data_IF_253281370795
#
_entry.id   IF_253281370795
#
_cell.length_a   1.000
_cell.length_b   1.000
_cell.length_c   1.000
_cell.angle_alpha   90.00
_cell.angle_beta   90.00
_cell.angle_gamma   90.00
#
_symmetry.space_group_name_H-M   'P 1'
#
loop_
_entity.id
_entity.type
_entity.pdbx_description
1 polymer ?
#
# COMPACT_ATOMS: atom_id res chain seq x y z
N UNK A 1 39.99 -41.56 -10.04
CA UNK A 1 38.82 -41.01 -8.55
C UNK A 1 38.48 -39.37 -8.76
N UNK A 2 37.69 -39.48 -9.21
CA UNK A 2 37.14 -38.25 -9.30
C UNK A 2 36.84 -37.74 -7.59
N UNK A 3 37.89 -36.71 -7.39
CA UNK A 3 37.31 -36.41 -5.91
C UNK A 3 35.79 -35.40 -6.32
N UNK A 4 34.73 -35.82 -5.60
CA UNK A 4 34.21 -35.15 -5.69
C UNK A 4 33.94 -33.92 -4.35
N UNK A 5 34.45 -32.74 -4.89
CA UNK A 5 34.93 -31.66 -3.80
C UNK A 5 33.16 -31.40 -3.13
N UNK A 6 32.71 -32.28 -1.95
CA UNK A 6 31.80 -32.05 -1.04
C UNK A 6 31.78 -30.25 -0.90
N UNK A 7 30.99 -29.52 -1.46
CA UNK A 7 30.61 -27.92 -1.23
C UNK A 7 29.92 -27.60 0.15
N UNK A 8 30.00 -26.89 0.79
CA UNK A 8 29.57 -26.66 1.76
C UNK A 8 27.51 -26.78 2.11
N UNK A 9 27.55 -26.20 0.21
CA UNK A 9 26.20 -26.38 -0.28
C UNK A 9 25.84 -27.85 0.11
N UNK A 10 26.54 -28.74 -0.47
CA UNK A 10 25.70 -30.17 -0.14
C UNK A 10 25.91 -30.68 1.04
N UNK A 11 26.71 -30.58 1.99
CA UNK A 11 26.56 -31.30 3.21
C UNK A 11 25.24 -30.32 4.37
N UNK A 12 24.83 -29.03 3.68
CA UNK A 12 23.86 -28.37 4.60
C UNK A 12 22.43 -28.98 4.52
N UNK A 13 21.85 -29.19 5.60
CA UNK A 13 20.47 -30.04 5.99
C UNK A 13 19.80 -29.24 5.12
N UNK A 14 18.72 -29.90 4.82
CA UNK A 14 17.40 -29.19 3.62
C UNK A 14 16.64 -28.46 4.32
N UNK A 15 16.54 -28.32 5.69
CA UNK A 15 15.50 -27.54 6.50
C UNK A 15 16.18 -26.23 6.43
N UNK A 16 17.48 -26.36 6.70
CA UNK A 16 18.77 -24.85 6.56
C UNK A 16 18.43 -24.16 4.98
N UNK A 17 18.66 -25.17 4.22
CA UNK A 17 18.42 -24.74 2.73
C UNK A 17 17.21 -24.06 2.49
N UNK A 18 15.92 -24.60 2.77
CA UNK A 18 15.14 -23.63 2.94
C UNK A 18 14.56 -22.63 2.92
N UNK A 19 15.18 -22.35 4.38
CA UNK A 19 15.23 -21.25 5.03
C UNK A 19 16.07 -20.17 4.30
N UNK A 20 16.60 -20.35 3.77
CA UNK A 20 17.97 -19.85 3.55
C UNK A 20 17.50 -19.06 2.15
N UNK A 21 16.83 -20.51 1.37
CA UNK A 21 15.90 -20.01 -0.35
C UNK A 21 14.72 -19.19 -0.05
N UNK A 22 14.11 -18.48 1.27
CA UNK A 22 13.36 -17.44 1.42
C UNK A 22 14.14 -16.17 1.69
N UNK A 23 15.79 -15.75 1.60
CA UNK A 23 16.40 -14.77 1.58
C UNK A 23 16.60 -14.65 0.21
N UNK A 24 17.00 -15.47 -0.91
CA UNK A 24 17.57 -15.27 -1.89
C UNK A 24 16.80 -14.87 -2.92
N UNK A 25 16.76 -14.11 -4.12
CA UNK A 25 16.05 -13.49 -4.97
C UNK A 25 16.10 -14.59 -5.91
N UNK A 26 15.09 -13.62 -6.68
CA UNK A 26 14.53 -14.67 -8.32
C UNK A 26 15.12 -15.29 -8.97
N UNK A 27 16.60 -14.80 -9.40
CA UNK A 27 17.45 -14.74 -10.30
C UNK A 27 18.20 -16.05 -10.01
N UNK A 28 18.76 -16.07 -8.13
CA UNK A 28 19.55 -16.81 -7.07
C UNK A 28 18.37 -18.03 -7.41
N UNK A 29 17.28 -17.99 -7.20
CA UNK A 29 16.52 -19.45 -7.05
C UNK A 29 16.22 -19.78 -8.59
N UNK A 30 16.32 -19.15 -9.69
CA UNK A 30 16.18 -19.73 -10.98
C UNK A 30 17.20 -20.17 -11.13
N UNK A 31 18.85 -19.81 -10.98
CA UNK A 31 19.77 -20.48 -11.22
C UNK A 31 20.07 -21.66 -10.29
N UNK A 32 19.65 -21.71 -8.75
CA UNK A 32 20.09 -22.89 -8.40
C UNK A 32 19.16 -24.01 -9.18
N UNK A 33 17.52 -23.86 -9.59
CA UNK A 33 17.08 -24.84 -10.52
C UNK A 33 17.55 -25.20 -11.46
N UNK A 34 19.01 -25.18 -12.32
CA UNK A 34 19.64 -25.27 -12.96
C UNK A 34 20.59 -25.75 -12.73
N UNK A 35 20.99 -25.93 -11.23
CA UNK A 35 22.06 -26.56 -10.91
C UNK A 35 22.23 -28.21 -10.84
N UNK A 36 21.01 -28.38 -10.43
CA UNK A 36 20.44 -29.90 -10.00
C UNK A 36 19.82 -30.91 -10.01
N UNK A 37 19.21 -31.66 -9.95
CA UNK A 37 17.58 -32.25 -9.96
C UNK A 37 16.84 -32.07 -8.49
N UNK A 38 18.41 -32.23 -7.34
CA UNK A 38 18.05 -31.99 -5.59
C UNK A 38 17.93 -30.31 -5.75
N UNK A 39 18.58 -29.87 -6.38
CA UNK A 39 18.25 -28.06 -5.77
C UNK A 39 16.93 -27.82 -6.74
N UNK A 40 16.92 -28.42 -8.01
CA UNK A 40 14.78 -27.99 -8.73
C UNK A 40 14.17 -28.57 -7.14
N UNK A 41 14.21 -29.71 -7.19
CA UNK A 41 13.00 -29.72 -6.14
C UNK A 41 12.81 -29.28 -4.63
N UNK A 42 14.44 -29.33 -4.27
CA UNK A 42 14.38 -28.17 -2.91
C UNK A 42 13.77 -26.59 -2.93
N UNK A 43 14.11 -25.71 -4.46
CA UNK A 43 13.03 -24.54 -4.95
C UNK A 43 11.76 -24.82 -4.85
N UNK A 44 11.82 -25.98 -5.58
CA UNK A 44 10.28 -26.14 -5.90
C UNK A 44 9.07 -26.92 -4.42
N UNK A 45 10.12 -27.57 -3.65
CA UNK A 45 9.36 -27.74 -2.36
C UNK A 45 9.30 -26.49 -1.06
N UNK A 46 10.09 -25.47 -1.48
CA UNK A 46 10.18 -24.61 -1.05
C UNK A 46 9.18 -23.40 -1.04
N UNK A 47 8.30 -23.30 -0.16
CA UNK A 47 7.39 -21.96 -0.01
C UNK A 47 7.76 -21.04 -0.04
N UNK A 48 7.85 -20.48 -1.46
CA UNK A 48 8.40 -19.07 -1.36
C UNK A 48 6.66 -17.88 -1.61
N UNK A 49 7.16 -16.76 -0.66
CA UNK A 49 6.08 -16.01 -1.05
C UNK A 49 7.08 -14.32 -1.39
N UNK A 50 6.73 -13.97 -2.67
CA UNK A 50 7.30 -12.57 -3.55
C UNK A 50 7.38 -11.61 -2.43
N UNK A 51 7.98 -10.56 -2.06
CA UNK A 51 7.94 -9.62 -1.59
C UNK A 51 7.21 -8.66 -2.51
N UNK A 52 7.27 -8.27 -4.08
CA UNK A 52 6.65 -7.75 -4.44
C UNK A 52 6.09 -7.99 -5.80
N UNK A 53 4.85 -7.94 -5.90
CA UNK A 53 4.60 -8.10 -7.28
C UNK A 53 3.55 -6.59 -7.64
N UNK A 54 3.64 -5.91 -9.21
CA UNK A 54 3.36 -4.76 -9.71
C UNK A 54 2.63 -5.03 -10.88
N UNK A 55 1.55 -4.86 -11.27
CA UNK A 55 1.19 -4.70 -12.67
C UNK A 55 0.86 -2.91 -12.85
N UNK A 56 1.65 -2.46 -13.12
CA UNK A 56 1.20 -1.02 -13.96
C UNK A 56 1.52 -0.86 -15.12
N UNK A 57 0.80 0.74 -15.81
CA UNK A 57 0.53 1.09 -16.68
C UNK A 57 0.57 2.29 -16.86
N UNK A 58 1.60 2.78 -18.04
CA UNK A 58 2.15 3.98 -18.51
C UNK A 58 1.17 4.89 -19.69
N UNK A 59 0.70 5.76 -19.64
CA UNK A 59 -0.32 6.44 -20.72
C UNK A 59 0.62 6.55 -21.88
N UNK A 60 0.50 5.49 -23.39
CA UNK A 60 1.80 6.70 -24.63
C UNK A 60 1.49 7.52 -24.90
N UNK A 61 2.21 7.96 -25.62
CA UNK A 61 1.77 9.27 -26.21
C UNK A 61 0.99 9.54 -27.19
N UNK A 62 0.37 10.26 -28.18
CA UNK A 62 -0.89 11.00 -28.18
C UNK A 62 -0.77 9.62 -29.56
N UNK A 63 -1.55 8.88 -29.83
CA UNK A 63 -1.63 7.81 -30.84
C UNK A 63 -1.16 6.70 -30.96
N UNK A 64 0.03 6.34 -29.44
CA UNK A 64 0.28 5.18 -28.96
C UNK A 64 -0.37 4.38 -28.02
N UNK A 65 -0.20 3.29 -28.11
CA UNK A 65 -0.78 2.08 -27.26
C UNK A 65 0.09 2.85 -26.10
N UNK A 66 -0.30 2.12 -24.42
CA UNK A 66 0.14 2.40 -23.35
C UNK A 66 1.05 1.46 -23.24
N UNK A 67 2.26 1.57 -22.40
CA UNK A 67 3.12 0.34 -21.59
C UNK A 67 2.64 -0.01 -20.46
N UNK A 68 2.91 -1.31 -20.55
CA UNK A 68 2.34 -2.14 -19.67
C UNK A 68 3.77 -3.01 -18.71
N UNK A 69 3.74 -2.36 -17.91
CA UNK A 69 5.38 -2.55 -16.47
C UNK A 69 4.48 -3.97 -15.50
N UNK A 70 5.41 -5.33 -15.61
CA UNK A 70 4.40 -6.48 -14.53
C UNK A 70 5.93 -6.66 -14.10
N UNK A 71 6.27 -6.49 -12.94
CA UNK A 71 7.20 -6.56 -11.72
C UNK A 71 7.15 -8.13 -10.67
N UNK A 72 7.31 -9.19 -10.77
CA UNK A 72 7.94 -9.81 -10.11
C UNK A 72 9.02 -9.63 -9.01
N UNK A 73 9.12 -9.13 -7.97
CA UNK A 73 10.28 -8.85 -7.48
C UNK A 73 11.41 -8.23 -8.25
N UNK A 74 12.73 -8.84 -8.16
CA UNK A 74 13.74 -7.73 -9.37
C UNK A 74 13.26 -7.86 -10.80
N UNK A 75 12.64 -9.22 -11.32
CA UNK A 75 12.42 -9.19 -12.61
C UNK A 75 11.12 -8.36 -13.26
N UNK A 76 11.11 -7.50 -14.15
CA UNK A 76 10.24 -6.65 -14.77
C UNK A 76 10.51 -6.92 -16.39
N UNK A 77 9.07 -6.96 -16.07
CA UNK A 77 8.89 -7.19 -18.11
C UNK A 77 7.83 -5.56 -18.27
N UNK A 78 8.65 -5.40 -19.57
CA UNK A 78 8.23 -4.38 -20.75
C UNK A 78 6.90 -5.05 -21.80
N UNK A 79 5.90 -4.73 -21.50
CA UNK A 79 5.31 -4.57 -22.75
C UNK A 79 4.59 -3.56 -23.01
N UNK A 80 5.10 -3.64 -24.79
CA UNK A 80 4.52 -2.29 -25.77
C UNK A 80 3.89 -3.21 -26.79
N UNK A 81 2.59 -2.53 -27.63
CA UNK A 81 1.77 -3.45 -28.47
C UNK A 81 2.18 -1.95 -30.03
N UNK A 82 2.48 -2.35 -30.83
CA UNK A 82 2.71 -1.42 -32.43
C UNK A 82 2.09 -2.23 -33.53
N UNK A 83 1.63 -2.02 -34.02
CA UNK A 83 0.50 -2.46 -35.14
C UNK A 83 0.34 -3.82 -35.36
N UNK A 84 -0.34 -3.97 -33.93
CA UNK A 84 -0.83 -5.12 -33.68
C UNK A 84 -0.13 -6.58 -33.46
N UNK A 85 1.31 -6.07 -33.09
CA UNK A 85 2.59 -7.11 -32.44
C UNK A 85 2.98 -6.16 -31.57
N UNK A 86 2.90 -7.17 -29.99
CA UNK A 86 3.23 -7.21 -28.98
C UNK A 86 4.73 -7.22 -28.33
N UNK A 87 5.17 -6.80 -28.63
CA UNK A 87 6.79 -6.92 -27.85
C UNK A 87 6.77 -7.02 -26.26
N UNK A 88 7.58 -7.82 -25.60
CA UNK A 88 7.81 -8.27 -24.35
C UNK A 88 8.88 -7.89 -24.33
N UNK A 89 9.71 -7.02 -23.25
CA UNK A 89 11.26 -7.28 -22.88
C UNK A 89 11.42 -7.13 -21.17
N UNK A 90 13.04 -7.56 -21.11
CA UNK A 90 12.91 -7.88 -19.48
C UNK A 90 14.08 -6.76 -19.37
N UNK A 91 14.44 -6.52 -18.10
CA UNK A 91 15.62 -5.79 -17.49
C UNK A 91 16.79 -6.70 -17.86
N UNK A 92 16.72 -8.11 -18.33
CA UNK A 92 17.91 -8.45 -18.30
C UNK A 92 18.00 -8.98 -20.12
N UNK A 93 17.53 -8.49 -20.52
CA UNK A 93 17.67 -8.01 -22.39
C UNK A 93 17.37 -9.39 -23.31
N UNK A 94 16.32 -9.89 -22.36
CA UNK A 94 15.15 -10.86 -22.98
C UNK A 94 14.24 -10.29 -23.59
N UNK A 95 13.91 -10.35 -24.86
CA UNK A 95 13.00 -9.70 -25.91
C UNK A 95 12.24 -11.22 -26.44
N UNK A 96 10.93 -10.70 -26.71
CA UNK A 96 10.15 -12.06 -27.38
C UNK A 96 8.74 -11.11 -28.25
N UNK A 97 8.46 -11.42 -29.39
CA UNK A 97 7.01 -10.88 -30.00
C UNK A 97 6.52 -11.50 -30.03
N UNK A 98 5.05 -10.84 -29.97
CA UNK A 98 4.02 -12.26 -30.27
C UNK A 98 2.59 -11.27 -30.62
N UNK A 99 1.64 -12.09 -31.44
CA UNK A 99 0.31 -11.44 -32.07
C UNK A 99 -0.95 -11.15 -30.77
N UNK A 100 -0.87 -11.89 -29.46
CA UNK A 100 -1.43 -11.54 -28.51
C UNK A 100 -1.31 -9.63 -28.03
N UNK A 101 -2.48 -9.53 -27.70
CA UNK A 101 -2.88 -7.95 -27.09
C UNK A 101 -1.59 -7.90 -26.15
N UNK A 102 -1.38 -7.04 -25.31
CA UNK A 102 -0.37 -6.24 -24.30
C UNK A 102 -1.46 -6.95 -23.17
N UNK A 103 -2.61 -6.60 -22.79
CA UNK A 103 -3.50 -7.15 -21.98
C UNK A 103 -3.44 -8.82 -21.66
N UNK A 104 -3.92 -9.59 -22.53
CA UNK A 104 -3.48 -10.75 -22.91
C UNK A 104 -1.88 -11.27 -22.68
N UNK A 105 -1.35 -10.65 -22.38
CA UNK A 105 0.26 -10.69 -22.14
C UNK A 105 0.10 -11.05 -20.65
N UNK A 106 -0.42 -9.37 -20.03
CA UNK A 106 -0.49 -9.68 -18.99
C UNK A 106 -1.42 -10.69 -18.20
N UNK A 107 -2.59 -10.83 -18.76
CA UNK A 107 -3.38 -11.93 -18.15
C UNK A 107 -2.60 -13.04 -17.93
N UNK A 108 -1.85 -13.29 -19.49
CA UNK A 108 -0.70 -14.81 -19.03
C UNK A 108 0.12 -14.72 -17.94
N UNK A 109 0.80 -13.71 -17.77
CA UNK A 109 2.07 -13.57 -16.91
C UNK A 109 1.28 -13.62 -15.69
N UNK A 110 -0.02 -13.18 -15.42
CA UNK A 110 -0.17 -13.38 -14.01
C UNK A 110 -1.01 -15.29 -13.92
N UNK A 111 -1.04 -15.64 -15.02
CA UNK A 111 -1.83 -17.15 -14.70
C UNK A 111 -0.28 -17.95 -14.62
N UNK A 112 0.67 -17.26 -14.81
CA UNK A 112 2.23 -17.90 -14.70
C UNK A 112 2.68 -17.86 -12.92
N UNK A 113 2.44 -16.94 -12.12
CA UNK A 113 2.68 -16.65 -11.08
C UNK A 113 1.83 -16.55 -9.95
N UNK A 114 0.82 -17.41 -10.38
CA UNK A 114 -0.61 -17.82 -9.41
C UNK A 114 -0.11 -19.01 -9.22
N UNK A 115 -0.20 -19.65 -7.70
CA UNK A 115 0.00 -20.79 -7.08
C UNK A 115 -1.52 -20.61 -6.48
N UNK A 116 -2.36 -22.18 -6.52
CA UNK A 116 -2.97 -22.88 -6.11
C UNK A 116 -4.46 -21.50 -6.11
N UNK A 117 -4.71 -21.39 -7.38
CA UNK A 117 -5.42 -20.32 -7.78
C UNK A 117 -5.29 -18.63 -7.40
N UNK A 118 -4.24 -18.43 -6.58
CA UNK A 118 -3.59 -16.91 -5.75
C UNK A 118 -2.96 -16.38 -6.19
N UNK A 119 -2.57 -15.35 -6.15
CA UNK A 119 -1.49 -14.07 -6.67
C UNK A 119 -0.93 -13.72 -5.27
N UNK A 120 0.30 -14.21 -4.52
CA UNK A 120 0.18 -14.01 -3.45
C UNK A 120 1.96 -13.32 -3.55
N UNK A 121 1.65 -12.31 -2.44
CA UNK A 121 3.22 -11.66 -2.46
C UNK A 121 2.71 -10.92 -1.32
N UNK A 122 3.80 -10.25 -0.30
CA UNK A 122 3.39 -9.56 0.71
C UNK A 122 3.17 -7.88 0.18
N UNK A 123 3.68 -7.20 -0.82
CA UNK A 123 3.17 -6.41 -1.25
C UNK A 123 2.26 -6.37 -2.68
N UNK A 124 1.54 -6.05 -3.38
CA UNK A 124 0.76 -6.04 -4.44
C UNK A 124 0.37 -4.58 -4.92
N UNK A 125 0.63 -4.13 -6.00
CA UNK A 125 0.63 -3.12 -6.67
C UNK A 125 0.19 -2.75 -8.01
N UNK A 126 -1.42 -2.01 -7.87
CA UNK A 126 -2.01 -1.99 -9.51
C UNK A 126 -2.12 -0.54 -9.15
N UNK A 127 -0.97 -0.45 -10.32
CA UNK A 127 -0.91 1.38 -11.03
C UNK A 127 -1.17 1.27 -12.45
N UNK A 128 -2.43 2.55 -12.79
CA UNK A 128 -2.88 3.25 -13.77
C UNK A 128 -3.59 2.10 -14.56
N UNK A 129 -3.37 0.57 -13.90
CA UNK A 129 -3.98 -0.27 -14.89
C UNK A 129 -5.17 -0.36 -15.15
N UNK A 130 -5.46 -0.22 -16.70
CA UNK A 130 -7.00 -0.08 -17.16
C UNK A 130 -7.87 -1.36 -17.36
N UNK A 131 -7.24 -2.49 -17.14
CA UNK A 131 -8.25 -3.79 -17.51
C UNK A 131 -8.59 -3.88 -15.91
N UNK A 132 -9.87 -4.50 -16.23
CA UNK A 132 -10.62 -4.59 -14.98
C UNK A 132 -10.27 -6.10 -14.58
N UNK A 133 -10.03 -6.44 -13.47
CA UNK A 133 -9.62 -7.59 -12.81
C UNK A 133 -10.61 -8.84 -13.39
N UNK A 134 -9.87 -10.17 -14.04
CA UNK A 134 -10.49 -11.26 -14.19
C UNK A 134 -11.16 -12.07 -12.46
N UNK A 135 -12.02 -12.57 -13.16
CA UNK A 135 -12.92 -12.92 -12.45
C UNK A 135 -12.31 -14.19 -11.47
N UNK A 136 -11.59 -14.60 -11.78
CA UNK A 136 -11.08 -16.25 -11.58
C UNK A 136 -9.40 -15.56 -10.41
N UNK A 137 -9.20 -14.35 -10.60
CA UNK A 137 -7.99 -13.74 -9.82
C UNK A 137 -8.65 -13.50 -8.33
N UNK A 138 -7.33 -13.90 -6.92
CA UNK A 138 -7.39 -13.71 -5.76
C UNK A 138 -6.46 -13.34 -5.52
N UNK A 139 -6.15 -12.27 -5.13
CA UNK A 139 -5.34 -11.24 -4.70
C UNK A 139 -4.82 -11.65 -3.35
N UNK A 140 -3.70 -11.97 -2.62
CA UNK A 140 -3.31 -12.29 -0.89
C UNK A 140 -1.88 -11.07 -0.60
N UNK A 141 -2.00 -10.59 -0.43
CA UNK A 141 -1.24 -9.61 0.48
C UNK A 141 -1.26 -9.21 1.62
N UNK A 142 -0.19 -8.42 2.40
CA UNK A 142 -0.56 -7.86 3.61
C UNK A 142 -0.72 -6.36 3.50
N UNK A 143 0.21 -5.76 1.63
CA UNK A 143 0.23 -4.50 1.97
C UNK A 143 -0.70 -4.53 -0.12
N UNK A 144 -1.59 -3.29 0.15
CA UNK A 144 -2.42 -3.29 -1.32
C UNK A 144 -1.70 -1.48 -1.39
N UNK A 145 -1.30 -1.39 -2.86
CA UNK A 145 -1.56 -0.45 -3.55
C UNK A 145 -2.31 -0.34 -4.50
N UNK A 146 -3.42 0.61 -4.73
CA UNK A 146 -4.26 0.65 -6.07
C UNK A 146 -3.75 2.43 -6.29
N UNK A 147 -3.95 2.75 -7.17
CA UNK A 147 -3.11 3.85 -7.68
C UNK A 147 -3.95 3.80 -9.38
N UNK A 148 -4.56 5.01 -9.72
CA UNK A 148 -5.12 5.65 -10.59
C UNK A 148 -5.78 4.48 -11.61
N UNK A 149 -6.07 4.04 -11.20
CA UNK A 149 -7.16 2.87 -12.00
C UNK A 149 -8.33 3.54 -12.57
N UNK A 150 -8.64 2.69 -13.41
CA UNK A 150 -10.37 3.46 -13.77
C UNK A 150 -11.22 3.08 -12.91
N UNK A 151 -12.56 4.28 -12.59
CA UNK A 151 -12.67 4.22 -11.20
C UNK A 151 -13.90 3.27 -11.33
N UNK A 152 -14.54 3.04 -12.15
CA UNK A 152 -15.31 1.73 -12.19
C UNK A 152 -14.50 0.22 -12.01
N UNK A 153 -13.30 0.10 -12.06
CA UNK A 153 -12.54 -0.94 -11.40
C UNK A 153 -12.15 -1.39 -10.01
N UNK A 154 -12.07 0.36 -9.33
CA UNK A 154 -11.83 0.29 -8.26
C UNK A 154 -12.27 -0.72 -7.30
N UNK A 155 -13.86 -0.93 -6.77
CA UNK A 155 -14.49 -2.02 -6.06
C UNK A 155 -14.11 -3.49 -6.62
N UNK A 156 -14.07 -3.72 -7.88
CA UNK A 156 -14.00 -5.13 -9.01
C UNK A 156 -11.85 -5.41 -8.19
N UNK A 157 -11.45 -4.54 -7.92
CA UNK A 157 -9.79 -4.94 -7.84
C UNK A 157 -10.04 -4.90 -5.74
N UNK A 158 -10.63 -4.28 -5.60
CA UNK A 158 -10.89 -4.62 -4.02
C UNK A 158 -11.79 -6.10 -3.64
N UNK A 159 -12.48 -6.25 -4.41
CA UNK A 159 -13.23 -7.47 -4.16
C UNK A 159 -12.32 -8.59 -4.58
N UNK A 160 -11.30 -8.40 -5.48
CA UNK A 160 -10.45 -9.91 -5.64
C UNK A 160 -9.69 -9.68 -4.24
N UNK A 161 -9.54 -9.18 -3.60
CA UNK A 161 -8.61 -9.01 -2.38
C UNK A 161 -9.15 -9.18 -1.30
N UNK A 162 -8.00 -10.72 -0.32
CA UNK A 162 -8.73 -11.08 0.96
C UNK A 162 -8.25 -10.13 1.97
N UNK A 163 -9.74 -9.92 2.36
CA UNK A 163 -9.78 -8.85 3.37
C UNK A 163 -9.43 -8.72 4.89
N UNK A 164 -7.69 -8.84 4.73
CA UNK A 164 -6.98 -9.34 5.53
C UNK A 164 -5.59 -8.23 5.36
N UNK A 165 -5.97 -7.16 5.68
CA UNK A 165 -4.88 -6.29 5.04
C UNK A 165 -4.29 -5.62 6.51
N UNK A 166 -2.90 -5.37 6.29
CA UNK A 166 -2.24 -4.47 7.34
C UNK A 166 -2.36 -3.30 6.77
N UNK A 167 -1.66 -3.20 5.36
CA UNK A 167 -1.63 -1.58 4.60
C UNK A 167 -2.68 -1.58 3.66
N UNK A 168 -3.81 -0.81 3.35
CA UNK A 168 -4.68 -0.55 2.41
C UNK A 168 -4.45 1.41 1.89
N UNK A 169 -3.78 1.16 0.14
CA UNK A 169 -3.11 2.45 0.05
C UNK A 169 -4.15 2.68 -1.32
N UNK A 170 -4.80 3.59 -1.32
CA UNK A 170 -5.93 3.75 -2.24
C UNK A 170 -5.57 5.65 -2.72
N UNK A 171 -4.94 5.36 -3.87
CA UNK A 171 -4.54 7.01 -5.00
C UNK A 171 -5.13 7.03 -5.77
N UNK A 172 -6.73 7.62 -6.21
CA UNK A 172 -7.31 7.98 -7.37
C UNK A 172 -7.87 9.83 -6.90
N UNK A 173 -8.43 10.07 -7.94
CA UNK A 173 -9.02 11.33 -8.46
C UNK A 173 -10.20 11.41 -7.50
N UNK A 174 -10.77 10.15 -7.36
CA UNK A 174 -12.49 10.34 -6.86
C UNK A 174 -12.41 9.07 -5.99
N UNK A 175 -12.51 8.55 -4.64
CA UNK A 175 -13.32 7.32 -4.33
C UNK A 175 -14.65 7.43 -3.65
N UNK A 176 -14.96 6.60 -4.15
CA UNK A 176 -16.90 6.18 -3.87
C UNK A 176 -17.50 4.83 -3.43
N UNK A 177 -18.05 5.01 -2.63
CA UNK A 177 -18.75 3.40 -2.34
C UNK A 177 -18.10 2.26 -1.93
N UNK A 178 -16.35 1.95 -1.21
CA UNK A 178 -15.38 1.41 -1.04
C UNK A 178 -15.70 1.18 0.89
N UNK A 179 -16.79 2.08 1.10
CA UNK A 179 -16.27 2.28 2.54
C UNK A 179 -16.50 1.41 3.38
N UNK A 180 -17.99 0.39 2.76
CA UNK A 180 -18.56 -0.41 3.76
C UNK A 180 -17.42 -1.96 3.42
N UNK A 181 -16.51 -1.79 2.56
CA UNK A 181 -15.98 -3.34 1.96
C UNK A 181 -15.17 -3.61 3.33
N UNK A 182 -15.16 -4.69 2.96
CA UNK A 182 -14.43 -5.83 4.61
C UNK A 182 -12.71 -5.31 4.26
N UNK A 183 -12.43 -5.62 3.02
CA UNK A 183 -11.04 -4.79 2.69
C UNK A 183 -10.50 -3.47 3.62
N UNK A 184 -11.57 -2.47 3.28
CA UNK A 184 -11.43 -0.64 3.75
C UNK A 184 -11.33 -1.32 5.21
N UNK A 185 -12.55 -1.85 6.59
CA UNK A 185 -12.84 -1.98 7.69
C UNK A 185 -11.59 -2.14 8.12
N UNK A 186 -11.66 -3.85 7.79
CA UNK A 186 -10.41 -4.60 8.39
C UNK A 186 -9.25 -4.70 8.29
N UNK A 187 -9.00 -3.27 7.51
CA UNK A 187 -7.43 -2.76 7.44
C UNK A 187 -7.21 -3.06 8.94
N UNK A 188 -5.85 -3.51 9.43
CA UNK A 188 -5.61 -3.58 10.50
C UNK A 188 -4.25 -2.75 11.36
N UNK A 189 -3.54 -2.21 10.20
CA UNK A 189 -2.67 -1.19 11.01
C UNK A 189 -2.28 0.30 10.19
N UNK A 190 -2.87 0.79 8.72
CA UNK A 190 -2.71 1.57 7.99
C UNK A 190 -3.84 1.75 6.88
N UNK A 191 -4.24 2.88 7.20
CA UNK A 191 -5.52 3.01 5.80
C UNK A 191 -5.46 4.37 5.44
N UNK A 192 -4.82 4.29 4.27
CA UNK A 192 -4.35 5.86 3.06
C UNK A 192 -5.53 5.67 1.92
N UNK A 193 -6.51 6.56 1.82
CA UNK A 193 -7.48 7.15 1.14
C UNK A 193 -7.28 8.42 0.58
N UNK A 194 -6.20 8.35 -0.56
CA UNK A 194 -5.76 9.96 -1.39
C UNK A 194 -6.88 10.73 -1.81
N UNK A 195 -6.82 12.08 -2.14
CA UNK A 195 -7.77 12.58 -2.63
C UNK A 195 -9.72 12.80 -2.69
N UNK A 196 -10.27 13.49 -2.27
CA UNK A 196 -11.71 13.59 -2.84
C UNK A 196 -12.72 12.59 -2.68
N UNK A 197 -12.43 11.86 -1.10
CA UNK A 197 -13.23 10.60 -0.46
C UNK A 197 -14.65 11.54 0.00
N UNK A 198 -15.53 10.99 -0.40
CA UNK A 198 -16.88 11.72 0.23
C UNK A 198 -17.57 11.07 1.26
N UNK A 199 -16.60 10.93 1.96
CA UNK A 199 -16.70 9.68 3.58
C UNK A 199 -17.43 10.56 4.47
N UNK A 200 -18.33 9.58 5.09
CA UNK A 200 -19.09 10.42 6.44
C UNK A 200 -18.80 9.77 7.38
N UNK A 201 -18.87 10.35 8.77
CA UNK A 201 -18.32 10.26 9.97
C UNK A 201 -18.92 8.87 10.58
N UNK A 202 -19.96 8.24 10.26
CA UNK A 202 -20.23 6.62 10.63
C UNK A 202 -19.17 5.84 9.52
N UNK A 203 -19.08 5.87 8.69
CA UNK A 203 -18.35 5.48 7.80
C UNK A 203 -16.78 5.87 8.20
N UNK A 204 -16.58 6.52 9.09
CA UNK A 204 -14.78 7.22 9.45
C UNK A 204 -15.11 6.12 10.40
N UNK A 205 -16.19 6.39 11.69
CA UNK A 205 -16.08 5.67 12.90
C UNK A 205 -15.80 4.22 12.86
N UNK A 206 -16.21 3.36 11.78
CA UNK A 206 -16.24 1.93 11.12
C UNK A 206 -14.59 1.60 11.03
N UNK A 207 -13.57 2.36 10.51
CA UNK A 207 -12.07 1.90 10.07
C UNK A 207 -11.37 1.27 11.30
N UNK A 208 -11.11 0.57 11.74
CA UNK A 208 -10.00 -0.19 12.47
C UNK A 208 -8.31 -0.29 12.35
N UNK A 209 -7.97 0.25 11.54
CA UNK A 209 -6.63 1.26 11.27
C UNK A 209 -6.43 2.17 12.27
N UNK A 210 -5.36 1.69 13.25
CA UNK A 210 -5.07 3.08 14.13
C UNK A 210 -4.02 3.94 13.23
N UNK A 211 -3.53 3.90 12.14
CA UNK A 211 -3.02 5.09 11.36
C UNK A 211 -3.83 4.72 10.15
N UNK A 212 -3.73 5.84 10.14
CA UNK A 212 -5.30 6.54 8.51
C UNK A 212 -3.87 8.44 8.47
N UNK A 213 -4.77 7.94 6.55
CA UNK A 213 -4.29 9.20 5.69
C UNK A 213 -5.61 9.51 4.72
N UNK A 214 -6.09 10.40 5.34
CA UNK A 214 -7.09 10.71 4.67
C UNK A 214 -7.44 11.88 4.24
N UNK A 215 -8.03 11.95 3.08
CA UNK A 215 -8.38 13.81 2.87
C UNK A 215 -9.89 13.49 1.68
N UNK A 216 -10.36 14.37 2.58
CA UNK A 216 -11.83 14.01 2.29
C UNK A 216 -12.46 15.66 2.13
N UNK A 217 -13.23 15.81 1.27
CA UNK A 217 -13.91 17.07 0.55
C UNK A 217 -15.14 16.66 0.67
N UNK A 218 -15.55 15.54 1.85
CA UNK A 218 -17.24 14.62 1.63
C UNK A 218 -17.92 15.50 3.05
N UNK A 219 -18.30 14.69 3.55
CA UNK A 219 -19.46 15.03 4.66
C UNK A 219 -19.09 14.93 6.26
N UNK A 220 -17.62 14.54 6.38
CA UNK A 220 -17.17 14.69 7.57
C UNK A 220 -17.07 15.73 8.29
N UNK A 221 -17.92 15.96 9.94
CA UNK A 221 -17.85 16.89 10.49
C UNK A 221 -16.76 16.74 11.58
N UNK A 222 -16.86 18.39 12.23
CA UNK A 222 -15.90 19.06 13.26
C UNK A 222 -16.01 17.65 14.35
N UNK A 223 -17.35 16.78 14.43
CA UNK A 223 -17.65 16.21 15.57
C UNK A 223 -17.17 14.54 15.45
N UNK A 224 -16.88 14.03 13.93
CA UNK A 224 -16.50 13.17 13.25
C UNK A 224 -15.23 13.31 13.31
N UNK A 225 -14.23 13.89 13.04
CA UNK A 225 -12.96 14.20 12.97
C UNK A 225 -12.40 14.25 14.70
N UNK A 226 -13.52 15.09 15.78
CA UNK A 226 -12.93 14.79 17.13
C UNK A 226 -13.38 13.56 17.46
N UNK A 227 -13.66 12.91 16.78
CA UNK A 227 -14.61 11.26 17.34
C UNK A 227 -12.92 10.27 16.74
N UNK A 228 -12.72 10.65 15.76
CA UNK A 228 -11.18 9.95 15.12
C UNK A 228 -10.21 10.16 15.45
N UNK A 229 -9.91 11.42 15.53
CA UNK A 229 -8.72 11.67 16.48
C UNK A 229 -8.49 11.51 17.34
N UNK A 230 -9.61 11.55 18.51
CA UNK A 230 -9.90 10.49 19.96
C UNK A 230 -9.27 9.32 19.78
N UNK A 231 -9.83 8.88 18.83
CA UNK A 231 -9.86 7.13 18.78
C UNK A 231 -8.18 6.72 18.31
N UNK A 232 -7.53 7.28 17.54
CA UNK A 232 -6.26 7.61 17.93
C UNK A 232 -5.10 7.62 18.95
N UNK A 233 -5.64 9.06 19.43
CA UNK A 233 -5.13 9.02 21.17
C UNK A 233 -4.84 7.80 21.62
N UNK A 234 -6.10 7.35 22.07
CA UNK A 234 -6.40 6.27 22.70
C UNK A 234 -6.15 4.67 22.14
N UNK A 235 -6.07 4.51 20.91
CA UNK A 235 -5.10 2.89 20.12
C UNK A 235 -4.06 3.04 19.34
N UNK A 236 -3.77 4.62 19.35
CA UNK A 236 -1.90 4.27 18.51
C UNK A 236 -0.95 3.66 19.29
N UNK A 237 -0.22 3.51 18.17
CA UNK A 237 1.24 2.68 19.50
C UNK A 237 2.36 3.54 18.38
N UNK A 238 3.46 4.02 19.42
CA UNK A 238 4.60 4.24 18.72
C UNK A 238 4.98 3.94 17.46
N UNK A 239 5.09 5.34 16.63
CA UNK A 239 5.13 4.69 14.83
C UNK A 239 4.42 4.80 14.36
N UNK A 240 2.92 5.16 14.96
CA UNK A 240 1.36 5.41 14.30
C UNK A 240 1.32 6.86 13.82
N UNK A 241 0.59 7.07 12.86
CA UNK A 241 0.33 7.99 12.04
C UNK A 241 -1.07 8.84 11.90
N UNK A 242 -1.70 9.70 12.24
CA UNK A 242 -2.93 10.53 12.06
C UNK A 242 -3.04 11.29 10.76
N UNK A 243 -3.77 11.38 9.83
CA UNK A 243 -3.86 12.54 8.74
C UNK A 243 -5.35 12.53 8.35
N UNK A 244 -5.85 13.63 8.86
CA UNK A 244 -7.19 13.57 8.27
C UNK A 244 -7.64 15.27 8.11
N UNK A 245 -7.58 15.66 6.18
CA UNK A 245 -8.48 16.29 5.98
C UNK A 245 -10.12 16.43 6.19
N UNK A 246 -10.60 16.78 6.48
CA UNK A 246 -12.32 17.03 6.24
C UNK A 246 -12.67 19.02 5.90
N UNK A 247 -13.72 19.17 5.35
CA UNK A 247 -14.28 20.78 4.84
C UNK A 247 -14.76 21.25 6.12
N UNK A 248 -14.70 22.51 6.15
CA UNK A 248 -15.80 23.29 7.28
C UNK A 248 -16.75 23.67 7.12
N UNK A 249 -17.84 23.73 7.23
CA UNK A 249 -19.51 24.06 6.93
C UNK A 249 -19.40 25.18 7.61
N UNK A 250 -19.36 25.05 8.80
CA UNK A 250 -19.39 26.49 9.84
C UNK A 250 -18.20 26.57 10.53
N UNK A 251 -18.56 27.70 11.42
CA UNK A 251 -17.23 28.03 12.53
C UNK A 251 -17.38 27.17 13.67
N UNK A 252 -15.99 26.72 13.18
CA UNK A 252 -15.04 25.42 13.67
C UNK A 252 -13.99 26.01 14.53
N UNK A 253 -14.10 25.66 16.19
CA UNK A 253 -12.86 25.99 17.00
C UNK A 253 -11.86 25.01 17.08
N UNK A 254 -10.98 25.16 16.41
CA UNK A 254 -9.58 23.73 16.53
C UNK A 254 -9.79 23.15 17.67
N UNK A 255 -9.14 24.32 18.74
CA UNK A 255 -9.75 23.97 20.36
C UNK A 255 -10.70 23.03 20.84
N UNK A 256 -11.32 22.89 20.14
CA UNK A 256 -12.78 21.49 20.03
C UNK A 256 -11.75 19.97 19.93
N UNK A 257 -11.29 20.14 19.00
CA UNK A 257 -10.33 18.24 18.50
C UNK A 257 -10.29 18.10 20.50
N UNK A 258 -9.77 18.39 21.11
CA UNK A 258 -9.48 17.82 22.32
C UNK A 258 -10.04 17.75 23.24
N UNK A 259 -9.97 16.75 24.18
CA UNK A 259 -10.68 16.67 25.45
C UNK A 259 -10.03 17.76 26.51
N UNK A 260 -11.15 18.18 27.21
CA UNK A 260 -11.06 18.65 28.16
C UNK A 260 -9.82 17.93 29.44
N UNK A 261 -10.36 16.97 29.79
CA UNK A 261 -8.90 15.90 30.38
C UNK A 261 -7.76 16.15 29.83
N UNK A 262 -7.39 16.38 28.45
CA UNK A 262 -6.17 16.02 27.92
C UNK A 262 -4.98 17.30 28.13
N UNK A 263 -3.83 16.82 29.28
CA UNK A 263 -2.59 17.98 29.35
C UNK A 263 -2.41 18.39 27.83
N UNK A 264 -2.48 19.33 27.35
CA UNK A 264 -2.00 19.53 26.22
C UNK A 264 -1.22 21.16 26.57
N UNK A 265 -0.36 21.36 25.50
CA UNK A 265 0.57 22.62 25.42
C UNK A 265 0.24 23.17 24.01
N UNK A 266 0.52 23.95 23.81
CA UNK A 266 0.35 25.23 22.56
C UNK A 266 1.60 25.44 22.08
N UNK A 267 2.40 25.21 21.05
CA UNK A 267 3.97 25.48 20.93
C UNK A 267 4.04 26.56 20.09
N UNK A 268 4.51 27.78 20.64
CA UNK A 268 4.51 29.07 19.45
C UNK A 268 5.52 28.93 18.87
N UNK A 269 5.75 29.10 17.47
CA UNK A 269 7.00 29.35 17.15
C UNK A 269 7.11 30.27 16.41
N UNK A 270 8.67 30.89 16.21
CA UNK A 270 8.25 32.16 15.26
C UNK A 270 8.08 32.11 14.16
N UNK A 271 8.27 31.05 13.46
CA UNK A 271 7.64 30.80 12.09
C UNK A 271 6.39 30.56 11.83
N UNK A 272 5.40 29.99 12.77
CA UNK A 272 4.01 30.16 12.33
C UNK A 272 3.22 30.81 11.40
N UNK A 273 3.09 29.78 10.24
CA UNK A 273 2.18 30.45 9.40
C UNK A 273 0.88 30.77 9.43
N UNK A 274 0.32 31.71 9.18
CA UNK A 274 -0.98 32.12 9.67
C UNK A 274 -2.36 30.82 9.40
N UNK A 275 -2.64 30.11 9.71
CA UNK A 275 -3.13 29.28 9.88
C UNK A 275 -2.63 28.24 10.31
N UNK A 276 -1.36 27.67 10.53
CA UNK A 276 -0.72 26.98 10.75
C UNK A 276 -1.00 26.76 12.63
N UNK A 277 -1.21 25.62 13.41
CA UNK A 277 -1.14 25.50 14.86
C UNK A 277 -0.73 24.24 15.67
N UNK A 278 0.59 24.28 16.41
CA UNK A 278 1.01 23.11 16.94
C UNK A 278 0.97 23.22 18.34
N UNK A 279 0.61 21.16 18.78
CA UNK A 279 0.21 21.29 20.22
C UNK A 279 0.92 19.77 20.13
N UNK A 280 1.16 19.92 21.91
CA UNK A 280 1.88 18.47 22.68
C UNK A 280 0.70 18.27 23.15
N UNK A 281 0.10 16.65 23.74
CA UNK A 281 -0.29 15.68 24.23
C UNK A 281 0.74 15.19 25.33
N UNK A 282 1.03 16.11 26.65
CA UNK A 282 1.10 15.27 27.31
C UNK A 282 0.95 14.36 28.62
N UNK A 283 -0.01 13.99 28.43
CA UNK A 283 -1.18 12.93 28.88
C UNK A 283 -2.85 13.64 29.38
N UNK A 284 -3.48 12.88 30.19
CA UNK A 284 -4.69 12.99 30.22
C UNK A 284 -5.90 11.93 29.49
N UNK A 285 -5.26 11.08 28.82
CA UNK A 285 -5.83 10.37 27.94
C UNK A 285 -5.53 8.75 28.42
N UNK A 286 -6.08 7.61 28.44
CA UNK A 286 -5.90 6.09 28.56
C UNK A 286 -5.70 5.77 26.96
N UNK A 287 -4.21 5.35 26.72
CA UNK A 287 -4.26 4.69 25.26
C UNK A 287 -4.29 3.02 25.73
N UNK A 288 -4.57 2.55 25.25
CA UNK A 288 -4.80 0.67 25.63
C UNK A 288 -3.06 -0.14 24.91
N UNK A 289 -1.96 1.06 24.41
CA UNK A 289 -0.70 0.30 24.20
C UNK A 289 0.16 1.41 25.06
N UNK A 290 -0.31 1.79 26.59
CA UNK A 290 0.43 2.23 27.00
C UNK A 290 1.47 3.62 26.61
N UNK A 291 1.22 4.43 25.20
CA UNK A 291 1.21 5.59 25.17
C UNK A 291 1.15 6.67 25.91
N UNK A 292 1.71 7.63 26.66
CA UNK A 292 1.84 8.42 27.36
C UNK A 292 1.23 9.80 26.96
N UNK A 293 1.86 10.22 25.87
CA UNK A 293 1.66 11.38 25.13
C UNK A 293 2.11 11.30 23.54
N UNK A 294 1.53 12.38 23.13
CA UNK A 294 1.50 12.43 21.81
C UNK A 294 2.28 13.87 21.10
N UNK A 295 3.74 13.68 21.32
CA UNK A 295 4.45 14.62 21.05
C UNK A 295 4.46 15.68 19.31
N UNK A 296 3.66 15.54 18.47
CA UNK A 296 2.99 16.41 17.87
C UNK A 296 1.76 16.46 16.83
N UNK A 297 1.22 17.12 16.96
CA UNK A 297 -0.41 17.60 16.87
C UNK A 297 -0.02 18.79 15.94
N UNK A 298 -0.37 18.80 14.69
CA UNK A 298 -0.38 19.40 13.72
C UNK A 298 -1.91 20.18 13.43
N UNK A 299 -2.26 21.54 13.58
CA UNK A 299 -3.53 21.69 12.48
C UNK A 299 -3.70 22.72 12.02
N UNK A 300 -3.61 22.68 10.48
CA UNK A 300 -4.11 23.04 9.49
C UNK A 300 -5.22 23.85 9.13
N UNK A 301 -4.94 25.15 9.18
CA UNK A 301 -6.63 26.02 9.22
C UNK A 301 -6.61 26.99 7.86
N UNK A 302 -7.75 26.12 7.32
CA UNK A 302 -7.53 27.00 5.61
C UNK A 302 -9.18 27.37 5.72
N UNK A 303 -9.29 28.09 4.58
CA UNK A 303 -10.76 28.72 4.55
C UNK A 303 -11.95 27.71 4.15
N UNK A 304 -11.60 26.66 3.63
CA UNK A 304 -12.79 25.68 2.95
C UNK A 304 -12.53 24.32 4.00
N UNK A 305 -11.56 24.16 4.33
CA UNK A 305 -11.25 22.34 5.15
C UNK A 305 -10.50 22.90 6.23
N UNK A 306 -9.94 22.00 7.09
CA UNK A 306 -8.87 21.76 8.46
C UNK A 306 -8.15 20.18 7.69
N UNK A 307 -6.83 20.12 7.99
CA UNK A 307 -6.19 19.46 7.94
C UNK A 307 -5.70 19.42 9.37
N UNK A 308 -5.85 17.90 10.20
CA UNK A 308 -5.00 17.39 11.08
C UNK A 308 -4.00 16.26 11.16
N UNK A 309 -2.88 16.68 11.89
CA UNK A 309 -1.65 15.94 11.62
C UNK A 309 -0.99 15.48 13.04
N UNK A 310 -1.27 13.95 13.44
CA UNK A 310 -0.67 13.87 14.52
C UNK A 310 0.20 12.80 14.68
N UNK A 311 1.24 12.13 15.46
CA UNK A 311 2.17 11.33 15.05
C UNK A 311 3.42 11.77 16.62
N UNK A 312 3.59 10.02 16.37
CA UNK A 312 4.89 10.06 18.24
C UNK A 312 5.88 10.06 17.76
N UNK A 313 6.83 10.20 16.67
CA UNK A 313 8.02 10.56 16.25
C UNK A 313 7.72 11.63 15.03
N UNK A 314 8.84 12.87 14.93
CA UNK A 314 9.61 13.73 13.63
C UNK A 314 9.75 12.77 12.98
N UNK A 315 8.92 13.23 11.64
CA UNK A 315 8.58 12.82 10.37
C UNK A 315 10.64 12.61 9.69
N UNK A 316 10.25 10.97 9.65
CA UNK A 316 11.75 11.23 8.33
C UNK A 316 11.35 11.90 7.49
N UNK A 317 12.64 12.59 7.12
CA UNK A 317 12.70 13.90 5.76
C UNK A 317 11.94 13.21 4.71
N UNK A 318 11.19 14.26 3.87
CA UNK A 318 10.50 13.51 2.98
C UNK A 318 11.28 12.04 2.04
N UNK A 319 10.24 11.35 2.00
CA UNK A 319 11.95 10.61 0.73
C UNK A 319 11.90 11.08 0.05
N UNK A 320 13.18 11.39 -1.02
CA UNK A 320 13.33 12.20 -2.36
C UNK A 320 12.66 11.86 -3.44
N UNK A 321 11.54 12.57 -3.74
CA UNK A 321 10.47 12.76 -4.75
C UNK A 321 11.48 12.10 -5.89
N UNK A 322 11.79 10.86 -5.91
CA UNK A 322 11.80 9.87 -7.22
C UNK A 322 10.41 10.20 -8.12
N UNK A 323 10.47 10.95 -9.19
CA UNK A 323 9.53 11.20 -10.30
C UNK A 323 8.61 9.85 -10.83
#
# INVERSE_FOLDING_TARGET
MNDVVETCWTSIPVTVKQFLLKFSDYDSRCNLKLCSRDDKALVDSTRYVPDVISIGEEPGRTGENSTIYLRYESLILTVTERNGITKVSTNSSIEYNTIKSRYDVARLWVEKIKNRGKIEANRIKILNFSMTPPDDWILKCDHLEIRMVPSQNLSSWLQKTIPKLKTLDVQMWKIDKIFGMDQVKNTSEMLKLSRNVSMTDEELETILAPSIAIVSDGKITGNGAKKAFRKYVENSRPGDSFELRFPIFSYFDHRDLFDNKWIREEVLTEDVNMGEYIYRINGGFENIHGVESIPNVIIYYFFEYIIIRAFHCMEPDPPPTFY
#
